data_IF_235407544853
#
_entry.id   IF_235407544853
#
_cell.length_a   1.000
_cell.length_b   1.000
_cell.length_c   1.000
_cell.angle_alpha   90.00
_cell.angle_beta   90.00
_cell.angle_gamma   90.00
#
_symmetry.space_group_name_H-M   'P 1'
#
loop_
_entity.id
_entity.type
_entity.pdbx_description
1 polymer ?
#
# COMPACT_ATOMS: atom_id res chain seq x y z
N UNK A 1 -20.26 1.55 -9.65
CA UNK A 1 -19.93 2.32 -10.46
C UNK A 1 -18.33 2.46 -10.85
N UNK A 2 -18.33 2.12 -11.68
CA UNK A 2 -17.00 1.93 -12.19
C UNK A 2 -16.44 3.41 -12.53
N UNK A 3 -15.57 4.09 -11.99
CA UNK A 3 -14.52 5.45 -12.55
C UNK A 3 -13.56 4.84 -12.93
N UNK A 4 -13.23 5.15 -14.14
CA UNK A 4 -11.78 5.25 -15.00
C UNK A 4 -11.10 6.68 -14.60
N UNK A 5 -10.15 6.98 -13.37
CA UNK A 5 -9.62 7.87 -13.91
C UNK A 5 -8.31 7.39 -14.40
N UNK A 6 -8.30 8.14 -15.47
CA UNK A 6 -6.98 8.17 -16.62
C UNK A 6 -6.15 9.04 -16.47
N UNK A 7 -5.39 8.64 -15.71
CA UNK A 7 -3.99 9.52 -15.31
C UNK A 7 -3.50 9.57 -16.98
N UNK A 8 -3.37 11.17 -17.56
CA UNK A 8 -2.76 11.41 -18.88
C UNK A 8 -1.45 11.60 -18.62
N UNK A 9 -0.58 10.95 -18.08
CA UNK A 9 0.83 10.43 -18.26
C UNK A 9 0.77 9.35 -19.54
N UNK A 10 1.70 9.71 -20.87
CA UNK A 10 1.61 9.26 -21.48
C UNK A 10 2.31 7.75 -21.41
N UNK A 11 2.79 7.45 -20.53
CA UNK A 11 3.28 5.91 -20.26
C UNK A 11 2.37 5.28 -19.16
N UNK A 12 1.95 5.46 -18.20
CA UNK A 12 1.39 4.79 -17.35
C UNK A 12 -0.06 4.31 -17.50
N UNK A 13 -0.39 3.07 -17.01
CA UNK A 13 -1.82 2.75 -17.47
C UNK A 13 -2.58 3.62 -16.19
N UNK A 14 -4.36 3.82 -17.01
CA UNK A 14 -5.30 4.41 -15.99
C UNK A 14 -5.08 3.40 -15.03
N UNK A 15 -5.64 3.86 -13.79
CA UNK A 15 -5.66 3.23 -12.45
C UNK A 15 -7.00 3.05 -12.57
N UNK A 16 -7.92 2.11 -12.62
CA UNK A 16 -9.02 1.75 -12.11
C UNK A 16 -9.55 1.64 -11.04
N UNK A 17 -10.53 2.03 -10.48
CA UNK A 17 -11.50 2.79 -9.18
C UNK A 17 -12.96 2.06 -9.34
N UNK A 18 -12.91 1.02 -8.23
CA UNK A 18 -14.56 0.29 -8.54
C UNK A 18 -15.28 0.76 -6.63
N UNK A 19 -16.11 1.05 -6.37
CA UNK A 19 -16.68 1.04 -5.30
C UNK A 19 -18.42 1.03 -5.16
N UNK A 20 -19.14 1.08 -4.16
CA UNK A 20 -20.97 1.13 -3.74
C UNK A 20 -21.31 2.54 -4.11
N UNK A 21 -20.23 3.92 -3.55
CA UNK A 21 -20.46 4.97 -3.79
C UNK A 21 -19.20 5.76 -4.44
N UNK A 22 -19.58 6.80 -4.82
CA UNK A 22 -18.30 7.88 -4.93
C UNK A 22 -18.69 9.54 -4.84
N UNK A 23 -18.14 10.00 -4.16
CA UNK A 23 -18.22 11.45 -4.26
C UNK A 23 -16.44 12.21 -4.75
N UNK A 24 -16.90 13.55 -5.23
CA UNK A 24 -16.05 14.05 -6.34
C UNK A 24 -16.16 15.60 -6.44
N UNK A 25 -15.11 16.02 -5.74
CA UNK A 25 -15.00 17.36 -6.01
C UNK A 25 -13.58 17.67 -6.20
N UNK A 26 -13.69 18.25 -7.82
CA UNK A 26 -13.12 18.77 -8.90
C UNK A 26 -12.60 20.16 -8.36
N UNK A 27 -13.07 20.60 -7.53
CA UNK A 27 -12.83 22.65 -7.03
C UNK A 27 -11.35 21.70 -6.21
N UNK A 28 -11.83 21.09 -5.28
CA UNK A 28 -10.59 20.44 -4.39
C UNK A 28 -9.82 19.46 -4.36
N UNK A 29 -9.60 19.10 -5.81
CA UNK A 29 -9.07 18.04 -6.43
C UNK A 29 -8.92 16.50 -5.51
N UNK A 30 -10.20 16.03 -5.45
CA UNK A 30 -10.26 15.31 -3.78
C UNK A 30 -11.84 14.25 -4.38
N UNK A 31 -11.55 13.46 -4.10
CA UNK A 31 -12.44 12.05 -4.79
C UNK A 31 -12.50 11.15 -3.33
N UNK A 32 -13.69 11.05 -2.88
CA UNK A 32 -13.85 9.65 -1.87
C UNK A 32 -14.62 8.64 -2.39
N UNK A 33 -14.36 7.44 -2.03
CA UNK A 33 -14.97 6.24 -2.78
C UNK A 33 -15.10 5.30 -1.36
N UNK A 34 -16.53 4.66 -1.22
CA UNK A 34 -16.88 4.11 -0.08
C UNK A 34 -17.89 2.83 -0.77
N UNK A 35 -17.29 1.77 0.26
CA UNK A 35 -17.71 0.20 0.04
C UNK A 35 -17.20 -0.66 -0.78
N UNK A 36 -17.21 -1.34 -0.37
CA UNK A 36 -15.98 -2.54 -1.22
C UNK A 36 -14.95 -1.70 -2.59
N UNK A 37 -14.43 -0.62 -1.83
CA UNK A 37 -13.43 -0.06 -2.72
C UNK A 37 -12.05 -0.88 -2.98
N UNK A 38 -12.29 -0.90 -4.66
CA UNK A 38 -11.30 -1.86 -5.24
C UNK A 38 -10.37 -0.98 -6.31
N UNK A 39 -8.61 -0.85 -6.30
CA UNK A 39 -7.70 -0.16 -6.79
C UNK A 39 -7.14 -0.99 -8.15
N UNK A 40 -6.83 -0.87 -8.93
CA UNK A 40 -5.92 -0.93 -9.77
C UNK A 40 -5.34 -0.53 -10.77
N UNK A 41 -3.87 -0.52 -10.66
CA UNK A 41 -3.16 0.47 -11.42
C UNK A 41 -2.16 -0.39 -12.20
N UNK A 42 -2.54 -1.49 -12.55
CA UNK A 42 -1.87 -2.66 -13.27
C UNK A 42 -0.93 -3.04 -12.62
N UNK A 43 -0.11 -2.55 -11.69
CA UNK A 43 1.19 -2.80 -11.04
C UNK A 43 0.39 -3.96 -9.28
N UNK A 44 -0.02 -2.94 -8.68
CA UNK A 44 -1.09 -3.33 -7.89
C UNK A 44 -2.45 -3.22 -7.42
N UNK A 45 -2.67 -3.71 -6.74
CA UNK A 45 -4.45 -3.89 -6.71
C UNK A 45 -4.38 -3.72 -5.30
N UNK A 46 -5.72 -2.71 -5.02
CA UNK A 46 -5.89 -2.16 -3.49
C UNK A 46 -7.33 -2.63 -3.22
N UNK A 47 -7.24 -2.87 -2.20
CA UNK A 47 -9.12 -3.11 -1.23
C UNK A 47 -8.40 -2.42 -0.33
N UNK A 48 -9.74 -1.96 0.19
CA UNK A 48 -10.54 -0.92 1.26
C UNK A 48 -11.87 -0.66 1.38
N UNK A 49 -12.15 -0.54 2.64
CA UNK A 49 -13.44 -0.19 2.96
C UNK A 49 -13.71 1.12 2.45
N UNK A 50 -12.94 2.65 2.04
CA UNK A 50 -13.12 3.66 2.19
C UNK A 50 -11.84 3.51 1.60
N UNK A 51 -11.86 4.80 0.36
CA UNK A 51 -10.44 5.30 0.32
C UNK A 51 -10.86 7.13 -0.25
N UNK A 52 -9.44 7.38 -0.15
CA UNK A 52 -9.93 9.23 -0.03
C UNK A 52 -8.70 9.30 -1.21
N UNK A 53 -9.36 9.68 -2.47
CA UNK A 53 -7.57 9.93 -3.59
C UNK A 53 -7.60 11.67 -3.58
N UNK A 54 -6.48 12.38 -3.55
CA UNK A 54 -5.90 13.34 -3.59
C UNK A 54 -5.33 13.60 -4.75
N UNK A 55 -5.83 14.72 -5.39
CA UNK A 55 -5.22 14.98 -7.08
C UNK A 55 -4.12 16.25 -6.84
N UNK A 56 -3.61 16.25 -7.89
CA UNK A 56 -2.67 17.79 -7.93
C UNK A 56 -3.64 18.85 -8.70
N UNK A 57 -2.65 20.12 -9.21
CA UNK A 57 -3.59 20.73 -9.89
C UNK A 57 -4.15 20.33 -11.12
N UNK A 58 -3.26 19.18 -11.94
CA UNK A 58 -3.18 18.95 -13.12
C UNK A 58 -4.33 18.06 -13.32
N UNK A 59 -4.84 17.72 -12.09
CA UNK A 59 -5.92 16.18 -12.57
C UNK A 59 -4.77 14.53 -11.94
N UNK A 60 -3.17 14.98 -11.31
CA UNK A 60 -2.88 13.85 -11.77
C UNK A 60 -2.90 13.28 -10.00
N UNK A 61 -2.76 11.85 -10.35
CA UNK A 61 -3.15 11.18 -8.24
C UNK A 61 -1.74 11.91 -7.67
N UNK A 62 -2.01 11.96 -6.88
CA UNK A 62 -0.80 12.58 -5.62
C UNK A 62 -0.81 11.62 -4.20
N UNK A 63 -1.86 11.37 -3.75
CA UNK A 63 -1.71 10.23 -2.99
C UNK A 63 -3.54 9.92 -2.95
N UNK A 64 -2.80 8.57 -2.15
CA UNK A 64 -4.26 7.94 -1.84
C UNK A 64 -4.17 7.15 -0.56
N UNK A 65 -5.65 7.47 0.29
CA UNK A 65 -5.31 7.00 1.72
C UNK A 65 -6.81 6.29 1.71
N UNK A 66 -6.35 4.69 2.10
CA UNK A 66 -7.17 3.05 2.24
C UNK A 66 -7.47 3.35 3.58
N UNK A 67 -8.82 3.54 4.00
CA UNK A 67 -9.55 3.01 5.23
C UNK A 67 -10.14 1.66 5.37
N UNK A 68 -10.06 0.62 6.51
CA UNK A 68 -10.50 -0.54 6.55
C UNK A 68 -10.27 -1.68 5.90
N UNK A 69 -9.33 -2.55 6.40
CA UNK A 69 -9.61 -3.86 6.00
C UNK A 69 -8.90 -3.72 4.92
N UNK A 70 -7.46 -2.88 4.68
CA UNK A 70 -6.78 -2.97 3.68
C UNK A 70 -6.16 -3.89 3.32
N UNK A 71 -6.20 -4.81 1.71
CA UNK A 71 -5.01 -5.38 1.43
C UNK A 71 -4.72 -4.86 0.13
N UNK A 72 -3.32 -4.83 -0.31
CA UNK A 72 -2.72 -4.84 -1.02
C UNK A 72 -2.06 -5.59 -1.58
N UNK A 73 -1.64 -5.67 -2.95
CA UNK A 73 -1.53 -7.37 -3.79
C UNK A 73 -0.39 -6.79 -4.76
N UNK A 74 0.97 -7.11 -5.27
CA UNK A 74 1.23 -7.43 -6.47
C UNK A 74 1.57 -9.10 -6.76
N UNK A 75 2.36 -8.93 -7.29
CA UNK A 75 3.17 -10.90 -7.91
C UNK A 75 3.53 -11.12 -6.98
N UNK A 76 4.55 -10.36 -6.00
CA UNK A 76 5.25 -11.10 -5.00
C UNK A 76 4.76 -10.72 -3.54
N UNK A 77 4.44 -9.68 -3.75
CA UNK A 77 3.79 -9.24 -2.24
C UNK A 77 3.06 -8.67 -2.11
N UNK A 78 2.46 -8.85 -0.83
CA UNK A 78 0.70 -8.98 -0.18
C UNK A 78 1.26 -8.09 1.21
N UNK A 79 0.73 -7.00 1.16
CA UNK A 79 -0.02 -5.89 2.39
C UNK A 79 -1.12 -5.80 2.98
N UNK A 80 -1.38 -5.98 4.33
CA UNK A 80 -2.37 -5.96 4.77
C UNK A 80 -2.35 -4.84 6.37
N UNK A 81 -3.49 -4.05 6.50
CA UNK A 81 -3.47 -2.83 7.61
C UNK A 81 -4.79 -2.60 8.08
N UNK A 82 -4.96 -1.56 8.67
CA UNK A 82 -6.47 -0.94 9.52
C UNK A 82 -6.63 0.06 8.59
N UNK A 83 -5.21 0.75 8.37
CA UNK A 83 -4.98 1.90 7.34
C UNK A 83 -4.09 2.10 6.79
N UNK A 84 -4.06 2.25 5.10
CA UNK A 84 -2.59 2.31 4.35
C UNK A 84 -2.83 4.13 3.60
N UNK A 85 -1.49 4.42 3.44
CA UNK A 85 -1.57 6.02 2.66
C UNK A 85 -0.14 5.75 1.72
N UNK A 86 -0.73 5.67 0.74
CA UNK A 86 -0.01 5.54 -0.63
C UNK A 86 0.53 7.05 -1.24
N UNK A 87 1.53 6.58 -1.50
CA UNK A 87 2.30 8.68 -2.23
C UNK A 87 2.59 8.22 -3.45
N UNK A 88 2.08 8.73 -4.75
CA UNK A 88 3.09 8.57 -5.77
C UNK A 88 4.39 8.66 -5.87
N UNK A 89 4.67 9.84 -5.71
CA UNK A 89 6.13 10.72 -5.46
C UNK A 89 6.59 10.80 -3.95
N UNK A 90 7.28 9.85 -3.42
CA UNK A 90 8.46 8.55 -4.09
C UNK A 90 7.35 7.87 -4.92
N UNK A 91 6.48 6.87 -4.54
CA UNK A 91 6.04 5.61 -5.06
C UNK A 91 6.30 4.89 -3.19
N UNK A 92 5.24 5.40 -2.41
CA UNK A 92 6.19 5.23 -1.03
C UNK A 92 4.30 4.91 -0.58
N UNK A 93 4.19 3.28 0.07
CA UNK A 93 2.93 2.88 1.31
C UNK A 93 3.57 3.26 2.45
N UNK A 94 2.78 3.45 3.09
CA UNK A 94 2.46 3.10 4.57
C UNK A 94 1.47 2.70 5.76
N UNK A 95 1.32 1.25 6.14
CA UNK A 95 0.57 0.90 6.43
C UNK A 95 0.43 1.14 7.86
N UNK A 96 -0.55 1.20 8.77
CA UNK A 96 -0.96 1.25 9.64
C UNK A 96 -1.73 0.13 10.52
N UNK A 97 -1.37 -0.40 11.54
CA UNK A 97 -1.96 -1.34 12.64
C UNK A 97 -3.16 -0.73 12.94
N UNK A 98 -4.05 -1.47 13.40
CA UNK A 98 -5.50 -1.14 14.53
C UNK A 98 -5.56 -1.86 15.48
N UNK A 99 -6.58 -1.63 15.88
CA UNK A 99 -6.93 -2.29 17.35
C UNK A 99 -6.91 -3.65 17.25
N UNK A 100 -6.20 -4.75 17.82
CA UNK A 100 -5.91 -6.04 17.33
C UNK A 100 -5.63 -6.56 15.74
N UNK A 101 -5.12 -5.39 15.05
CA UNK A 101 -4.98 -5.75 13.78
C UNK A 101 -3.35 -5.17 13.47
N UNK A 102 -2.47 -6.43 13.24
CA UNK A 102 -1.29 -5.34 13.07
C UNK A 102 -1.08 -5.09 11.50
N UNK A 103 -0.66 -4.06 11.40
CA UNK A 103 0.25 -3.92 9.87
C UNK A 103 1.00 -5.46 9.56
N UNK A 104 1.01 -5.79 7.93
CA UNK A 104 1.53 -6.98 7.42
C UNK A 104 2.01 -6.96 6.30
N UNK A 105 3.13 -7.45 6.01
CA UNK A 105 3.97 -7.32 4.65
C UNK A 105 4.55 -8.80 4.37
N UNK A 106 4.17 -9.54 3.36
CA UNK A 106 3.88 -10.82 3.44
C UNK A 106 4.55 -10.81 2.05
N UNK A 107 6.00 -11.31 1.65
CA UNK A 107 6.57 -12.14 0.44
C UNK A 107 6.88 -13.35 0.44
N UNK A 108 6.43 -13.75 -0.94
CA UNK A 108 6.83 -15.02 -1.36
C UNK A 108 8.60 -15.62 -1.26
N UNK A 109 9.10 -16.22 -1.14
CA UNK A 109 10.20 -16.35 -1.78
C UNK A 109 10.55 -17.82 -2.07
N UNK A 110 11.72 -18.62 -2.63
CA UNK A 110 11.59 -20.29 -2.80
C UNK A 110 11.51 -20.79 -1.65
N UNK A 111 12.07 -20.45 -0.79
CA UNK A 111 12.75 -20.79 0.55
C UNK A 111 11.51 -20.92 2.03
N UNK A 112 10.45 -20.31 0.87
CA UNK A 112 8.95 -19.90 1.84
C UNK A 112 8.76 -18.72 1.98
N UNK A 113 7.81 -18.29 2.73
CA UNK A 113 7.38 -16.82 2.86
C UNK A 113 8.02 -16.45 4.06
N UNK A 114 8.59 -14.88 3.76
CA UNK A 114 8.73 -13.59 4.51
C UNK A 114 7.62 -12.76 5.46
N UNK A 115 7.34 -13.09 6.20
CA UNK A 115 6.02 -11.94 7.33
C UNK A 115 7.09 -10.70 8.18
N UNK A 116 6.43 -9.47 8.03
CA UNK A 116 6.89 -8.55 8.32
C UNK A 116 5.71 -8.07 8.94
N UNK A 117 5.60 -7.83 10.75
CA UNK A 117 4.75 -7.43 10.97
C UNK A 117 5.04 -6.45 12.09
N UNK A 118 3.81 -5.26 12.48
CA UNK A 118 4.36 -4.00 13.63
C UNK A 118 3.39 -3.27 13.27
N UNK A 119 3.11 -2.31 14.08
CA UNK A 119 1.94 -0.99 13.98
C UNK A 119 2.14 -0.28 13.34
N UNK A 120 3.14 -0.33 11.99
CA UNK A 120 3.77 0.93 11.05
C UNK A 120 4.67 0.26 10.41
N UNK A 121 4.58 0.10 8.91
CA UNK A 121 5.64 -0.75 7.98
C UNK A 121 5.45 0.92 7.06
N UNK A 122 6.62 1.19 6.54
CA UNK A 122 6.50 1.92 5.24
C UNK A 122 7.49 0.86 4.39
N UNK A 123 7.19 0.99 2.99
CA UNK A 123 7.65 0.57 2.50
C UNK A 123 7.74 1.21 0.39
N UNK A 124 9.07 1.18 -0.18
CA UNK A 124 8.72 1.54 -1.32
C UNK A 124 8.64 0.99 -2.17
N UNK A 125 7.82 1.25 -3.41
CA UNK A 125 7.43 0.60 -4.41
C UNK A 125 8.23 0.41 -5.71
N UNK A 126 9.24 0.94 -5.85
CA UNK A 126 10.21 0.74 -6.69
C UNK A 126 11.42 0.37 -6.26
N UNK A 127 11.23 0.29 -4.76
CA UNK A 127 12.34 -0.76 -4.23
C UNK A 127 12.41 -1.73 -3.11
N UNK A 128 13.65 -2.32 -2.93
CA UNK A 128 13.36 -3.29 -1.43
C UNK A 128 13.29 -2.93 0.24
N UNK A 129 13.10 -1.66 -0.13
CA UNK A 129 13.13 -0.73 1.13
C UNK A 129 11.82 -1.23 2.21
N UNK A 130 12.11 -1.60 3.41
CA UNK A 130 11.06 -1.33 4.09
C UNK A 130 11.60 -1.03 5.30
N UNK A 131 10.71 -0.34 6.54
CA UNK A 131 10.77 0.59 7.64
C UNK A 131 9.56 -0.06 8.30
N UNK A 132 10.30 -0.58 9.86
CA UNK A 132 8.98 -1.08 10.39
C UNK A 132 9.19 -0.54 12.17
N UNK A 133 8.05 -0.05 12.69
CA UNK A 133 7.69 0.47 13.89
C UNK A 133 7.52 -0.24 14.26
N UNK A 134 8.23 -0.99 15.79
CA UNK A 134 7.79 -1.80 16.48
C UNK A 134 7.76 -3.28 15.95
N UNK A 135 8.59 -4.14 15.12
CA UNK A 135 8.30 -5.33 14.19
C UNK A 135 8.35 -6.64 15.36
N UNK A 136 7.40 -7.41 14.70
CA UNK A 136 7.96 -8.55 14.53
C UNK A 136 8.08 -9.40 13.19
N UNK A 137 9.30 -9.89 12.99
CA UNK A 137 9.94 -10.27 11.74
C UNK A 137 9.64 -12.18 11.69
N UNK A 138 9.29 -12.68 11.10
CA UNK A 138 9.29 -14.18 11.01
C UNK A 138 10.07 -14.53 9.62
N UNK A 139 10.81 -15.75 9.92
CA UNK A 139 10.83 -15.99 8.49
C UNK A 139 11.56 -17.72 8.75
N UNK A 140 10.52 -18.61 7.79
CA UNK A 140 10.51 -20.27 7.98
C UNK A 140 12.31 -21.11 7.78
N UNK A 141 12.89 -19.62 7.08
CA UNK A 141 14.78 -20.41 7.42
C UNK A 141 15.49 -19.68 8.18
N UNK A 142 16.72 -20.67 8.35
CA UNK A 142 17.67 -19.86 9.58
C UNK A 142 18.53 -19.28 8.85
N UNK A 143 18.91 -19.16 7.74
CA UNK A 143 19.63 -17.77 6.88
C UNK A 143 18.48 -16.57 7.16
N UNK A 144 17.57 -16.32 7.43
CA UNK A 144 16.97 -15.50 7.49
C UNK A 144 17.43 -14.63 8.52
N UNK A 145 17.81 -15.15 9.66
CA UNK A 145 18.57 -14.41 10.78
C UNK A 145 19.28 -13.36 10.68
N UNK A 146 20.47 -14.10 10.20
CA UNK A 146 21.91 -12.83 9.47
C UNK A 146 21.08 -12.05 8.50
N UNK A 147 20.06 -12.17 7.53
CA UNK A 147 19.47 -10.75 7.02
C UNK A 147 18.22 -10.03 7.79
N UNK A 148 18.03 -10.70 8.53
CA UNK A 148 17.01 -9.80 9.41
C UNK A 148 17.76 -8.96 10.62
N UNK A 149 19.41 -9.28 10.65
CA UNK A 149 20.33 -8.84 11.51
C UNK A 149 20.68 -7.87 10.62
N UNK A 150 21.04 -7.85 9.68
CA UNK A 150 21.68 -6.60 8.70
C UNK A 150 20.50 -5.90 8.19
N UNK A 151 19.19 -6.08 8.22
CA UNK A 151 17.85 -5.01 8.30
C UNK A 151 18.04 -3.92 9.57
N UNK A 152 18.05 -4.51 10.64
CA UNK A 152 18.23 -4.25 11.73
C UNK A 152 19.01 -2.77 12.12
N UNK A 153 20.15 -3.21 11.58
CA UNK A 153 21.65 -2.39 11.37
C UNK A 153 21.12 -0.95 10.59
N UNK A 154 20.25 -1.36 9.93
CA UNK A 154 20.41 -0.59 8.55
C UNK A 154 19.12 0.50 9.53
N UNK A 155 18.13 -0.06 10.09
CA UNK A 155 17.09 0.15 10.83
C UNK A 155 16.97 1.58 11.77
N UNK A 156 18.06 1.24 12.77
CA UNK A 156 18.49 1.23 13.90
C UNK A 156 19.51 2.45 13.80
N UNK A 157 19.72 2.85 12.53
CA UNK A 157 20.75 3.95 12.50
C UNK A 157 20.00 5.43 11.67
#
# INVERSE_FOLDING_TARGET
MAIVLAATAATQGSAKITSASTYYDRKEGFAYFSGNVFVDDGKYQLHADRAYVFMDGTNELKRIVAIGSVAMTNDARRAYGAKASYYRDPGMVVLYAGDGVPAEVREEHPDGPRVVRGKKIKFWTESEQVEVLEAEISSPNRGGLGELKGMKEKIGK
#
